data_IF_827338855977
#
_entry.id   IF_827338855977
#
_cell.length_a   1.000
_cell.length_b   1.000
_cell.length_c   1.000
_cell.angle_alpha   90.00
_cell.angle_beta   90.00
_cell.angle_gamma   90.00
#
_symmetry.space_group_name_H-M   'P 1'
#
loop_
_entity.id
_entity.type
_entity.pdbx_description
1 polymer ?
#
# COMPACT_ATOMS: atom_id res chain seq x y z
N UNK A 1 -45.80 9.78 -17.15
CA UNK A 1 -44.98 8.99 -15.58
C UNK A 1 -43.69 9.04 -16.20
N UNK A 2 -42.89 10.28 -16.90
CA UNK A 2 -41.48 9.84 -17.28
C UNK A 2 -40.34 11.38 -16.93
N UNK A 3 -39.36 10.63 -16.93
CA UNK A 3 -37.79 11.21 -16.28
C UNK A 3 -37.97 11.82 -14.90
N UNK A 4 -38.00 10.71 -13.91
CA UNK A 4 -37.18 11.07 -12.45
C UNK A 4 -35.49 10.37 -12.61
N UNK A 5 -35.22 9.60 -13.37
CA UNK A 5 -34.36 8.85 -13.09
C UNK A 5 -32.82 9.47 -14.27
N UNK A 6 -33.03 10.15 -15.21
CA UNK A 6 -31.49 10.97 -16.11
C UNK A 6 -31.13 12.08 -14.77
N UNK A 7 -31.90 12.92 -14.23
CA UNK A 7 -30.98 13.44 -13.63
C UNK A 7 -30.07 13.86 -11.98
N UNK A 8 -30.65 12.44 -11.70
CA UNK A 8 -29.42 11.59 -10.30
C UNK A 8 -28.51 11.80 -10.63
N UNK A 9 -28.08 10.61 -12.11
CA UNK A 9 -26.96 10.38 -13.01
C UNK A 9 -25.98 11.34 -13.20
N UNK A 10 -26.62 12.53 -13.95
CA UNK A 10 -26.29 13.57 -14.19
C UNK A 10 -25.32 14.64 -12.88
N UNK A 11 -25.95 14.88 -11.95
CA UNK A 11 -25.74 15.45 -10.69
C UNK A 11 -24.23 14.74 -10.19
N UNK A 12 -24.33 13.35 -9.93
CA UNK A 12 -23.12 12.48 -9.06
C UNK A 12 -22.12 12.73 -10.03
N UNK A 13 -22.09 12.70 -11.13
CA UNK A 13 -20.72 12.43 -12.32
C UNK A 13 -20.26 14.10 -12.26
N UNK A 14 -20.90 15.34 -12.28
CA UNK A 14 -20.74 16.44 -12.58
C UNK A 14 -19.89 16.84 -10.41
N UNK A 15 -20.23 16.46 -9.73
CA UNK A 15 -19.69 16.24 -8.35
C UNK A 15 -18.58 15.77 -7.96
N UNK A 16 -18.41 14.52 -8.97
CA UNK A 16 -17.45 13.87 -8.97
C UNK A 16 -16.37 14.41 -10.03
N UNK A 17 -16.57 14.78 -10.62
CA UNK A 17 -15.46 15.56 -11.82
C UNK A 17 -15.19 16.96 -11.11
N UNK A 18 -15.94 17.61 -10.44
CA UNK A 18 -15.26 18.78 -9.10
C UNK A 18 -14.62 18.30 -8.44
N UNK A 19 -14.81 16.99 -7.36
CA UNK A 19 -13.98 16.73 -6.59
C UNK A 19 -12.46 16.22 -7.06
N UNK A 20 -12.65 15.89 -8.57
CA UNK A 20 -11.20 14.92 -8.72
C UNK A 20 -10.54 16.22 -9.20
N UNK A 21 -11.00 17.26 -10.16
CA UNK A 21 -10.14 18.77 -10.34
C UNK A 21 -10.03 19.84 -9.35
N UNK A 22 -10.27 19.47 -8.05
CA UNK A 22 -10.10 20.47 -6.84
C UNK A 22 -8.75 19.43 -5.65
N UNK A 23 -9.28 18.28 -5.45
CA UNK A 23 -8.53 17.77 -4.83
C UNK A 23 -6.68 17.60 -5.29
N UNK A 24 -6.10 18.08 -4.06
CA UNK A 24 -4.47 18.13 -4.57
C UNK A 24 -4.04 16.64 -4.36
N UNK A 25 -2.77 17.02 -5.62
CA UNK A 25 -1.78 15.54 -5.67
C UNK A 25 -1.18 15.01 -4.10
N UNK A 26 -1.50 14.45 -3.48
CA UNK A 26 -0.23 14.12 -2.57
C UNK A 26 0.85 13.19 -3.09
N UNK A 27 1.93 13.67 -2.55
CA UNK A 27 3.30 12.60 -3.27
C UNK A 27 3.84 11.49 -2.04
N UNK A 28 4.16 10.34 -2.35
CA UNK A 28 4.68 9.40 -1.33
C UNK A 28 5.67 10.31 0.10
N UNK A 29 5.40 10.65 0.93
CA UNK A 29 6.11 10.56 2.20
C UNK A 29 7.33 10.12 2.99
N UNK A 30 7.42 8.66 2.30
CA UNK A 30 8.10 8.01 2.72
C UNK A 30 9.17 7.32 1.70
N UNK A 31 10.31 7.24 1.66
CA UNK A 31 11.18 5.98 0.63
C UNK A 31 11.15 4.75 0.87
N UNK A 32 10.88 4.47 -0.21
CA UNK A 32 10.95 2.62 -0.09
C UNK A 32 11.84 1.78 0.80
N UNK A 33 11.61 1.16 1.53
CA UNK A 33 12.36 0.74 2.82
C UNK A 33 12.54 -0.41 2.37
N UNK A 34 14.20 -0.85 1.58
CA UNK A 34 14.87 -2.41 0.58
C UNK A 34 15.65 -2.75 1.67
N UNK A 35 15.95 -3.66 3.01
CA UNK A 35 16.83 -4.42 3.21
C UNK A 35 18.12 -4.95 1.84
N UNK A 36 18.89 -4.68 2.09
CA UNK A 36 20.42 -5.26 1.11
C UNK A 36 19.73 -7.01 1.03
N UNK A 37 19.31 -7.60 1.73
CA UNK A 37 19.02 -9.14 2.16
C UNK A 37 17.53 -9.10 1.68
N UNK A 38 16.97 -8.19 1.10
CA UNK A 38 15.44 -8.32 0.93
C UNK A 38 15.03 -9.79 -0.09
N UNK A 39 13.85 -10.24 0.99
CA UNK A 39 13.37 -11.21 -0.06
C UNK A 39 11.83 -11.34 -0.33
N UNK A 40 11.80 -10.56 0.39
CA UNK A 40 9.80 -9.77 0.29
C UNK A 40 9.30 -8.64 0.65
N UNK A 41 9.02 -7.97 -0.08
CA UNK A 41 8.35 -6.76 -0.37
C UNK A 41 6.70 -6.35 -0.53
N UNK A 42 6.62 -5.89 0.94
CA UNK A 42 5.31 -5.81 0.97
C UNK A 42 4.90 -4.11 0.12
N UNK A 43 3.84 -4.47 -0.67
CA UNK A 43 3.15 -3.11 -1.14
C UNK A 43 2.14 -2.92 -0.36
N UNK A 44 1.26 -1.90 -0.56
CA UNK A 44 0.15 -0.77 -0.09
C UNK A 44 -0.57 -0.37 -1.18
N UNK A 45 -1.67 -0.02 -0.90
CA UNK A 45 -2.09 0.87 -2.25
C UNK A 45 -1.20 2.67 -1.71
N UNK A 46 -1.21 3.09 -0.76
CA UNK A 46 -0.50 4.58 -0.65
C UNK A 46 -0.88 4.67 0.78
N UNK A 47 -0.22 5.55 1.73
CA UNK A 47 0.18 5.60 3.21
C UNK A 47 -1.40 6.30 3.59
N UNK A 48 -2.23 6.68 4.56
CA UNK A 48 -3.27 7.41 5.28
C UNK A 48 -2.48 8.71 5.52
N UNK A 49 -3.77 9.66 5.83
CA UNK A 49 -3.39 11.09 5.76
C UNK A 49 -2.61 11.24 7.11
N UNK A 50 -1.77 12.46 7.14
CA UNK A 50 -0.50 12.56 8.58
C UNK A 50 -1.28 12.62 9.88
N UNK A 51 -2.37 12.98 10.07
CA UNK A 51 -2.80 13.34 11.17
C UNK A 51 -3.24 11.73 11.37
N UNK A 52 -3.33 10.54 11.32
CA UNK A 52 -3.89 9.15 11.15
C UNK A 52 -2.25 8.41 11.61
N UNK A 53 -1.06 9.03 11.65
CA UNK A 53 0.24 8.51 11.68
C UNK A 53 -0.07 8.49 13.34
N UNK A 54 0.75 7.16 13.96
CA UNK A 54 1.38 7.36 15.20
C UNK A 54 2.84 6.95 15.20
N UNK A 55 3.50 6.69 14.10
CA UNK A 55 5.01 6.44 14.34
C UNK A 55 5.43 7.09 12.24
N UNK A 56 6.81 7.53 12.01
CA UNK A 56 7.11 7.51 10.65
C UNK A 56 7.47 6.67 9.87
N UNK A 57 6.80 5.86 9.49
CA UNK A 57 6.91 4.24 9.00
C UNK A 57 5.91 3.72 8.35
N UNK A 58 6.01 2.70 7.58
CA UNK A 58 4.78 2.12 6.79
C UNK A 58 4.00 1.58 7.68
N UNK A 59 2.61 1.17 7.96
CA UNK A 59 1.08 1.27 8.07
C UNK A 59 1.32 1.76 9.62
N UNK A 60 1.46 3.14 9.71
CA UNK A 60 1.85 3.77 10.92
C UNK A 60 -0.01 4.42 11.58
N UNK A 61 -0.91 3.68 11.66
CA UNK A 61 -2.04 4.06 11.85
C UNK A 61 -2.11 3.32 12.99
N UNK A 62 -2.18 3.17 14.28
CA UNK A 62 -2.44 2.60 15.41
C UNK A 62 -3.26 1.47 15.42
N UNK A 63 -4.49 1.73 14.98
CA UNK A 63 -5.85 0.77 14.44
C UNK A 63 -5.39 -0.34 13.16
N UNK A 64 -4.65 -0.12 12.71
CA UNK A 64 -4.12 -1.33 11.89
C UNK A 64 -2.99 -2.22 12.44
N UNK A 65 -4.14 -3.67 11.59
CA UNK A 65 -3.23 -4.82 12.15
C UNK A 65 -1.89 -5.08 11.89
N UNK A 66 -0.95 -4.88 10.78
CA UNK A 66 -0.14 -4.91 10.34
C UNK A 66 0.75 -5.68 11.20
N UNK A 67 1.42 -4.78 12.59
CA UNK A 67 2.28 -4.69 12.93
C UNK A 67 1.93 -6.10 13.75
N UNK A 68 0.51 -5.54 14.47
CA UNK A 68 0.36 -7.41 14.90
C UNK A 68 0.39 -8.43 14.95
N UNK A 69 -0.60 -8.52 13.44
CA UNK A 69 -0.06 -9.72 12.60
C UNK A 69 1.64 -10.10 12.27
N UNK A 70 2.38 -9.34 11.81
CA UNK A 70 4.00 -9.92 12.14
C UNK A 70 4.37 -10.24 13.62
N UNK A 71 4.08 -9.93 14.46
CA UNK A 71 4.50 -9.86 15.93
C UNK A 71 4.01 -11.54 16.51
N UNK A 72 2.50 -11.45 15.92
CA UNK A 72 1.96 -13.46 16.12
C UNK A 72 2.73 -13.90 15.49
N UNK A 73 2.86 -13.65 14.40
CA UNK A 73 3.63 -14.75 13.41
C UNK A 73 5.03 -15.00 13.83
N UNK A 74 5.88 -14.07 13.72
CA UNK A 74 7.10 -13.96 13.83
C UNK A 74 7.89 -14.35 15.14
N UNK A 75 6.70 -13.77 16.31
CA UNK A 75 7.00 -13.94 17.80
C UNK A 75 6.21 -14.55 18.82
N UNK A 76 4.91 -15.03 18.40
CA UNK A 76 3.81 -15.49 18.74
C UNK A 76 2.94 -14.55 19.64
N UNK A 77 3.62 -13.13 19.88
CA UNK A 77 3.10 -11.94 20.84
C UNK A 77 2.15 -10.69 19.73
N UNK A 78 1.06 -10.99 19.63
CA UNK A 78 0.85 -9.58 18.61
C UNK A 78 0.72 -8.54 19.28
N UNK A 79 1.37 -8.23 20.22
CA UNK A 79 1.38 -7.37 21.04
C UNK A 79 3.24 -6.64 21.11
N UNK A 80 4.25 -7.43 20.53
CA UNK A 80 5.52 -7.31 20.68
C UNK A 80 6.03 -6.39 19.96
N UNK A 81 5.55 -5.59 19.01
CA UNK A 81 5.90 -4.64 17.93
C UNK A 81 4.63 -3.37 18.83
N UNK A 82 3.89 -3.32 19.85
CA UNK A 82 3.20 -2.48 20.28
C UNK A 82 3.83 -1.78 21.46
N UNK A 83 3.65 -0.07 21.45
CA UNK A 83 3.39 0.41 22.72
C UNK A 83 2.28 0.63 23.08
N UNK A 84 1.54 0.09 24.18
CA UNK A 84 0.09 0.60 24.45
C UNK A 84 0.52 2.06 25.38
N UNK A 85 0.96 2.19 25.65
CA UNK A 85 1.55 3.34 26.76
C UNK A 85 1.17 4.21 26.07
N UNK A 86 1.72 4.58 25.02
CA UNK A 86 2.13 5.65 23.87
C UNK A 86 0.96 5.76 22.78
N UNK A 87 0.42 4.72 22.48
CA UNK A 87 -0.52 4.38 21.20
C UNK A 87 -0.16 4.34 20.34
N UNK A 88 1.40 4.04 19.90
CA UNK A 88 2.73 3.78 19.06
C UNK A 88 2.96 2.21 18.53
N UNK A 89 3.86 2.09 17.95
CA UNK A 89 4.41 0.95 17.38
C UNK A 89 5.86 0.76 17.70
N UNK A 90 6.75 0.31 18.03
CA UNK A 90 7.97 0.14 18.13
C UNK A 90 8.98 0.07 17.37
N UNK A 91 8.86 0.96 16.50
CA UNK A 91 10.34 1.30 15.38
C UNK A 91 11.37 0.44 16.16
N UNK A 92 11.89 0.82 17.26
CA UNK A 92 13.39 0.21 17.44
C UNK A 92 13.38 -1.02 17.27
N UNK A 93 12.28 -1.30 17.29
CA UNK A 93 12.58 -3.15 17.50
C UNK A 93 11.87 -3.88 15.96
N UNK A 94 10.63 -2.94 15.48
CA UNK A 94 10.63 -3.31 13.56
C UNK A 94 11.51 -2.66 12.69
N UNK A 95 12.54 -2.41 13.04
CA UNK A 95 14.01 -1.40 12.01
C UNK A 95 14.39 -3.10 11.94
N UNK A 96 15.42 -3.47 12.76
CA UNK A 96 15.84 -4.56 12.97
C UNK A 96 15.32 -6.09 12.69
N UNK A 97 14.41 -6.01 12.97
CA UNK A 97 13.96 -7.45 12.93
C UNK A 97 13.25 -7.35 11.49
N UNK A 98 13.27 -6.55 10.28
CA UNK A 98 12.58 -6.24 8.77
C UNK A 98 13.95 -6.38 8.35
N UNK A 99 15.05 -5.76 8.48
CA UNK A 99 16.74 -6.19 8.36
C UNK A 99 16.86 -7.23 8.66
N UNK A 100 16.78 -8.37 9.47
CA UNK A 100 16.99 -9.28 9.46
C UNK A 100 16.76 -10.21 9.10
N UNK A 101 15.26 -10.51 8.74
CA UNK A 101 14.11 -10.90 8.21
C UNK A 101 14.39 -10.87 6.67
N UNK A 102 14.61 -9.49 6.00
CA UNK A 102 15.05 -9.69 4.67
C UNK A 102 13.74 -8.98 4.16
N UNK A 103 12.55 -8.09 5.03
CA UNK A 103 11.30 -8.01 5.05
C UNK A 103 11.81 -5.98 3.94
N UNK A 104 10.77 -6.11 3.17
CA UNK A 104 11.27 -5.12 2.10
C UNK A 104 9.07 -4.13 2.17
N UNK A 105 9.16 -2.91 2.19
CA UNK A 105 8.33 -1.88 2.40
C UNK A 105 8.05 -1.19 1.10
N UNK A 106 7.39 -0.82 0.27
CA UNK A 106 6.69 0.53 -0.60
C UNK A 106 5.21 0.33 -0.83
N UNK A 107 4.79 1.48 -1.55
CA UNK A 107 3.01 1.75 -2.00
C UNK A 107 3.63 1.44 -3.70
N UNK A 108 2.13 0.89 -3.55
CA UNK A 108 2.22 1.03 -5.42
C UNK A 108 1.81 2.19 -6.24
N UNK A 109 1.67 3.49 -5.23
CA UNK A 109 1.73 4.60 -5.98
C UNK A 109 2.51 5.61 -5.16
N UNK A 110 3.53 6.28 -6.31
CA UNK A 110 4.17 7.60 -5.52
C UNK A 110 3.55 8.79 -5.82
N UNK A 111 2.53 8.71 -6.49
CA UNK A 111 1.38 10.46 -6.32
C UNK A 111 -0.27 9.76 -6.13
N UNK A 112 -1.12 10.31 -5.38
CA UNK A 112 -2.68 9.91 -5.78
C UNK A 112 -3.25 11.46 -5.55
N UNK A 113 -4.44 11.26 -5.79
CA UNK A 113 -5.21 12.67 -5.45
C UNK A 113 -6.40 11.77 -4.50
N UNK A 114 -6.99 12.03 -3.03
CA UNK A 114 -7.40 12.11 -2.39
C UNK A 114 -9.11 12.22 -2.85
N UNK A 115 -9.89 11.53 -3.40
CA UNK A 115 -11.08 12.39 -3.22
C UNK A 115 -12.47 12.62 -2.39
N UNK A 116 -11.99 11.50 -1.15
CA UNK A 116 -12.44 12.03 0.22
C UNK A 116 -11.50 12.09 1.19
N UNK A 117 -11.70 12.67 2.68
CA UNK A 117 -11.27 13.02 3.70
C UNK A 117 -11.37 11.72 4.89
N UNK A 118 -10.99 10.37 4.35
CA UNK A 118 -10.94 9.14 4.94
C UNK A 118 -10.01 8.09 4.70
N UNK A 119 -9.88 6.88 4.79
CA UNK A 119 -9.15 6.46 4.99
C UNK A 119 -9.15 5.09 3.93
N UNK A 120 -10.31 5.10 3.29
CA UNK A 120 -10.42 4.13 2.40
C UNK A 120 -9.62 3.76 0.63
N UNK A 121 -9.18 3.27 0.62
CA UNK A 121 -8.38 3.42 -0.71
C UNK A 121 -9.41 3.44 -2.13
N UNK A 122 -10.64 2.85 -2.01
CA UNK A 122 -11.85 3.43 -2.75
C UNK A 122 -11.82 4.73 -3.37
N UNK A 123 -10.98 5.42 -2.46
CA UNK A 123 -11.07 7.32 -2.88
C UNK A 123 -9.94 7.30 -3.17
N UNK A 124 -8.84 6.58 -3.63
CA UNK A 124 -7.78 7.07 -4.11
C UNK A 124 -7.29 7.08 -5.44
N UNK A 125 -7.47 8.11 -5.97
CA UNK A 125 -7.33 8.28 -7.44
C UNK A 125 -5.55 8.12 -7.70
N UNK A 126 -5.31 7.21 -8.70
CA UNK A 126 -3.63 6.90 -8.93
C UNK A 126 -3.37 8.30 -10.02
N UNK A 127 -2.17 8.85 -9.29
CA UNK A 127 -1.67 9.71 -10.26
C UNK A 127 -0.12 9.59 -10.85
N UNK A 128 0.45 8.68 -10.15
CA UNK A 128 1.60 7.71 -10.76
C UNK A 128 1.67 6.82 -9.61
N UNK A 129 1.56 5.64 -10.78
CA UNK A 129 1.97 4.63 -9.82
C UNK A 129 3.25 4.08 -9.93
N UNK A 130 3.94 3.40 -8.64
CA UNK A 130 5.18 3.08 -8.90
C UNK A 130 5.43 2.18 -10.13
N UNK A 131 7.16 2.62 -10.21
CA UNK A 131 7.84 1.69 -11.16
C UNK A 131 8.09 -0.05 -10.40
N UNK A 132 7.20 -1.04 -9.70
CA UNK A 132 7.88 -2.05 -9.45
C UNK A 132 8.49 -2.74 -10.07
N UNK A 133 9.13 -2.79 -11.37
CA UNK A 133 9.90 -3.23 -11.89
C UNK A 133 11.38 -2.67 -11.42
N UNK A 134 11.45 -1.37 -11.62
CA UNK A 134 12.50 -0.74 -10.82
C UNK A 134 12.21 -0.71 -9.79
N UNK A 135 12.12 -0.59 -8.80
CA UNK A 135 12.43 -1.52 -7.26
C UNK A 135 12.66 -2.83 -7.19
N UNK A 136 11.94 -3.84 -8.01
CA UNK A 136 12.63 -5.15 -7.69
C UNK A 136 13.88 -5.27 -7.80
N UNK A 137 14.61 -4.45 -9.32
CA UNK A 137 16.00 -4.71 -9.89
C UNK A 137 16.71 -4.02 -8.43
N UNK A 138 16.11 -3.07 -7.77
CA UNK A 138 17.04 -3.23 -6.78
C UNK A 138 17.47 -4.11 -5.45
N UNK A 139 16.27 -4.68 -5.20
CA UNK A 139 16.16 -6.02 -4.21
C UNK A 139 16.39 -7.17 -5.13
N UNK A 140 17.48 -8.05 -5.75
CA UNK A 140 17.59 -9.02 -6.85
C UNK A 140 17.45 -10.52 -6.10
N UNK A 141 17.45 -10.22 -4.58
CA UNK A 141 16.85 -11.44 -3.58
C UNK A 141 15.92 -11.44 -3.46
N UNK A 142 14.87 -10.89 -3.67
CA UNK A 142 13.07 -10.33 -3.55
C UNK A 142 13.04 -11.50 -4.25
N UNK A 143 12.27 -13.13 -3.62
CA UNK A 143 11.34 -13.87 -4.12
C UNK A 143 9.93 -13.85 -4.05
N UNK A 144 9.18 -12.72 -3.67
CA UNK A 144 7.67 -12.96 -2.80
C UNK A 144 7.50 -11.36 -3.11
N UNK A 145 6.62 -10.85 -3.58
CA UNK A 145 5.74 -9.56 -3.84
C UNK A 145 4.48 -9.82 -3.00
N UNK A 146 3.95 -9.00 -2.14
CA UNK A 146 2.95 -9.39 -1.05
C UNK A 146 2.15 -7.97 -1.00
N UNK A 147 1.16 -7.86 -1.83
CA UNK A 147 -0.18 -6.97 -1.77
C UNK A 147 -0.96 -7.06 -0.96
N UNK A 148 -1.49 -5.59 0.33
CA UNK A 148 -2.16 -5.86 1.35
C UNK A 148 -3.47 -5.19 1.38
N UNK A 149 -4.11 -5.28 -0.11
CA UNK A 149 -5.39 -4.17 -0.44
C UNK A 149 -5.68 -4.96 -1.64
N UNK A 150 -6.92 -4.98 -1.94
CA UNK A 150 -7.19 -5.06 -3.40
C UNK A 150 -6.87 -3.75 -4.45
N UNK A 151 -6.75 -2.37 -4.05
CA UNK A 151 -6.27 -1.26 -5.07
C UNK A 151 -4.78 -1.68 -5.15
N UNK A 152 -3.63 -2.19 -3.89
CA UNK A 152 -2.79 -2.52 -4.36
C UNK A 152 -2.33 -3.63 -5.37
N UNK A 153 -3.34 -4.83 -5.43
CA UNK A 153 -3.07 -5.93 -5.93
C UNK A 153 -3.78 -5.58 -7.45
N UNK A 154 -4.37 -4.20 -7.33
CA UNK A 154 -4.96 -4.51 -8.93
C UNK A 154 -4.09 -3.25 -9.78
N UNK A 155 -3.45 -2.49 -9.00
CA UNK A 155 -2.46 -1.76 -9.89
C UNK A 155 -0.77 -2.82 -9.77
N UNK A 156 -0.56 -3.69 -9.12
CA UNK A 156 0.29 -4.40 -9.38
C UNK A 156 0.12 -5.53 -10.50
N UNK A 157 -0.98 -5.67 -10.69
CA UNK A 157 -1.43 -6.79 -11.50
C UNK A 157 -1.79 -5.45 -13.53
N UNK A 158 -2.06 -4.50 -13.17
CA UNK A 158 -1.97 -3.51 -14.08
C UNK A 158 -0.30 -3.69 -14.84
N UNK A 159 0.61 -3.07 -13.53
CA UNK A 159 2.00 -2.89 -14.08
C UNK A 159 3.00 -4.37 -14.81
N UNK A 160 2.14 -5.23 -14.56
CA UNK A 160 2.60 -6.50 -15.01
C UNK A 160 1.89 -7.17 -16.23
N UNK A 161 0.67 -6.46 -16.38
CA UNK A 161 -0.21 -6.76 -18.15
C UNK A 161 -1.20 -8.18 -17.37
N UNK A 162 -1.67 -8.54 -16.09
CA UNK A 162 -1.93 -9.81 -15.13
C UNK A 162 -3.36 -9.28 -15.47
N UNK A 163 -4.39 -10.25 -16.84
CA UNK A 163 -5.88 -9.89 -17.00
C UNK A 163 -6.80 -10.44 -15.49
N UNK A 164 -6.11 -11.56 -14.54
CA UNK A 164 -7.00 -11.89 -13.70
C UNK A 164 -6.47 -11.80 -12.37
N UNK A 165 -6.90 -11.19 -11.48
CA UNK A 165 -6.58 -10.61 -10.26
C UNK A 165 -6.87 -12.14 -9.40
N UNK A 166 -5.92 -12.11 -8.64
CA UNK A 166 -5.92 -12.92 -7.60
C UNK A 166 -6.74 -12.62 -6.75
N UNK A 167 -7.36 -13.81 -5.80
CA UNK A 167 -8.55 -14.17 -4.34
C UNK A 167 -7.22 -13.43 -3.38
N UNK A 168 -8.40 -13.30 -2.08
CA UNK A 168 -6.89 -13.30 -1.11
C UNK A 168 -6.62 -14.87 -0.55
N UNK A 169 -5.23 -14.42 -0.42
CA UNK A 169 -4.61 -15.68 0.35
C UNK A 169 -4.25 -16.76 -1.01
N UNK A 170 -4.52 -16.22 -2.29
CA UNK A 170 -3.81 -16.67 -3.70
C UNK A 170 -2.27 -15.96 -3.94
N UNK A 171 -1.65 -16.69 -4.23
CA UNK A 171 0.12 -16.82 -5.33
C UNK A 171 -0.42 -16.79 -6.23
N UNK A 172 -0.09 -15.76 -7.15
CA UNK A 172 0.21 -16.07 -8.68
C UNK A 172 1.82 -16.05 -8.78
N UNK A 173 2.41 -16.24 -9.90
CA UNK A 173 3.68 -15.87 -10.89
C UNK A 173 3.88 -14.41 -11.26
N UNK A 174 4.42 -13.21 -11.37
CA UNK A 174 4.86 -12.43 -11.54
C UNK A 174 6.01 -12.53 -12.82
N UNK A 175 5.50 -12.32 -14.19
CA UNK A 175 7.28 -11.91 -14.87
C UNK A 175 8.68 -11.73 -14.57
N UNK A 176 9.53 -12.09 -14.44
CA UNK A 176 10.96 -11.99 -14.33
C UNK A 176 10.73 -11.00 -14.80
N UNK A 177 11.62 -9.57 -13.86
CA UNK A 177 12.44 -8.58 -13.82
C UNK A 177 13.48 -8.64 -14.36
N UNK A 178 14.50 -9.67 -13.32
CA UNK A 178 15.74 -9.62 -13.84
C UNK A 178 16.10 -9.92 -15.36
N UNK A 179 16.46 -8.92 -15.86
CA UNK A 179 16.83 -9.23 -17.66
C UNK A 179 18.35 -10.31 -16.92
N UNK A 180 18.19 -11.10 -17.73
CA UNK A 180 19.66 -11.71 -18.14
C UNK A 180 20.23 -11.01 -18.54
N UNK A 181 21.32 -10.22 -18.22
CA UNK A 181 22.36 -8.89 -18.59
C UNK A 181 23.24 -10.36 -19.18
#
# INVERSE_FOLDING_TARGET
MVNSESHQSTSFLHTENIARSTAEIEYHPLRPFLPDNCKVLFLGSFPPQRKRWCMDFYYPNFINDHWRIEGLIFFGDKDYFVDKVNKTFRLERIIPFLEEQGIGFYDTNTAVRRLQDNASDKFLETVEPTNVSALLELIPQCRVVVTTGEKATQILCQHFNISKLPSVGQAISIPNVYSEK
#
